data_IF_859041922371
#
_entry.id   IF_859041922371
#
_cell.length_a   1.000
_cell.length_b   1.000
_cell.length_c   1.000
_cell.angle_alpha   90.00
_cell.angle_beta   90.00
_cell.angle_gamma   90.00
#
_symmetry.space_group_name_H-M   'P 1'
#
loop_
_entity.id
_entity.type
_entity.pdbx_description
1 polymer ?
#
# COMPACT_ATOMS: atom_id res chain seq x y z
N UNK A 1 30.98 -11.96 -29.15
CA UNK A 1 29.33 -11.65 -28.99
C UNK A 1 28.85 -12.49 -28.40
N UNK A 2 28.58 -12.85 -26.77
CA UNK A 2 27.62 -13.52 -26.45
C UNK A 2 26.47 -12.59 -25.59
N UNK A 3 25.31 -12.97 -26.74
CA UNK A 3 23.81 -12.53 -25.76
C UNK A 3 23.45 -13.78 -24.93
N UNK A 4 24.21 -13.65 -23.96
CA UNK A 4 24.19 -14.48 -23.04
C UNK A 4 22.44 -14.28 -22.94
N UNK A 5 21.83 -15.36 -22.52
CA UNK A 5 20.47 -16.24 -22.33
C UNK A 5 20.15 -15.37 -20.62
N UNK A 6 20.64 -13.76 -20.56
CA UNK A 6 20.13 -13.47 -19.09
C UNK A 6 18.71 -13.89 -18.32
N UNK A 7 17.76 -14.21 -18.94
CA UNK A 7 16.32 -14.15 -18.63
C UNK A 7 15.80 -15.75 -18.22
N UNK A 8 16.94 -16.78 -18.27
CA UNK A 8 16.23 -18.05 -18.30
C UNK A 8 16.63 -18.13 -16.41
N UNK A 9 15.30 -18.38 -16.20
CA UNK A 9 15.06 -18.55 -14.40
C UNK A 9 15.71 -19.68 -13.74
N UNK A 10 17.19 -20.33 -13.46
CA UNK A 10 17.78 -21.20 -13.44
C UNK A 10 17.20 -21.25 -11.74
N UNK A 11 15.52 -22.09 -11.73
CA UNK A 11 15.23 -22.74 -10.36
C UNK A 11 16.21 -23.07 -9.22
N UNK A 12 17.32 -24.25 -10.16
CA UNK A 12 17.87 -24.37 -8.81
C UNK A 12 18.82 -23.37 -8.02
N UNK A 13 19.21 -22.14 -8.56
CA UNK A 13 20.03 -21.50 -8.32
C UNK A 13 19.28 -20.15 -7.54
N UNK A 14 18.08 -19.96 -8.31
CA UNK A 14 16.99 -19.05 -7.13
C UNK A 14 16.21 -19.65 -5.97
N UNK A 15 16.62 -21.11 -6.15
CA UNK A 15 16.19 -21.63 -4.55
C UNK A 15 16.93 -21.42 -3.31
N UNK A 16 18.35 -21.88 -3.50
CA UNK A 16 19.42 -21.50 -3.13
C UNK A 16 19.47 -20.08 -2.59
N UNK A 17 19.43 -19.24 -3.59
CA UNK A 17 19.94 -18.26 -2.93
C UNK A 17 18.27 -17.09 -2.79
N UNK A 18 17.22 -17.65 -2.38
CA UNK A 18 16.48 -17.12 -1.82
C UNK A 18 16.51 -16.99 -0.42
N UNK A 19 16.00 -16.37 0.45
CA UNK A 19 15.51 -16.25 1.63
C UNK A 19 14.92 -16.68 2.48
N UNK A 20 14.71 -18.44 2.66
CA UNK A 20 13.53 -19.28 3.27
C UNK A 20 12.59 -18.26 3.79
N UNK A 21 12.93 -17.75 5.08
CA UNK A 21 12.57 -17.21 6.31
C UNK A 21 11.40 -16.27 5.67
N UNK A 22 11.92 -15.09 4.74
CA UNK A 22 10.86 -14.62 4.31
C UNK A 22 10.27 -15.02 3.13
N UNK A 23 10.68 -15.87 2.58
CA UNK A 23 9.42 -16.46 1.56
C UNK A 23 8.26 -17.15 2.97
N UNK A 24 8.84 -18.12 3.41
CA UNK A 24 8.00 -18.57 4.26
C UNK A 24 6.84 -17.87 5.50
N UNK A 25 7.22 -16.52 5.62
CA UNK A 25 6.24 -15.83 6.09
C UNK A 25 5.29 -15.12 5.35
N UNK A 26 5.93 -14.51 4.15
CA UNK A 26 5.21 -14.09 2.85
C UNK A 26 3.67 -15.31 2.58
N UNK A 27 4.11 -17.11 2.37
CA UNK A 27 3.33 -17.69 2.32
C UNK A 27 2.49 -18.03 3.63
N UNK A 28 3.02 -17.82 5.06
CA UNK A 28 1.90 -17.75 5.71
C UNK A 28 0.58 -16.49 5.84
N UNK A 29 1.47 -15.13 5.57
CA UNK A 29 0.38 -14.02 5.68
C UNK A 29 -0.54 -14.55 4.89
N UNK A 30 0.01 -14.66 3.29
CA UNK A 30 -1.38 -15.15 2.06
C UNK A 30 -2.33 -15.98 2.61
N UNK A 31 -1.77 -17.18 3.28
CA UNK A 31 -2.47 -18.21 3.75
C UNK A 31 -3.70 -17.90 5.00
N UNK A 32 -3.09 -16.95 5.77
CA UNK A 32 -4.09 -16.32 7.02
C UNK A 32 -4.72 -15.49 6.01
N UNK A 33 -4.71 -15.04 5.08
CA UNK A 33 -5.44 -14.06 4.11
C UNK A 33 -6.54 -14.73 3.63
N UNK A 34 -6.02 -15.70 2.91
CA UNK A 34 -7.45 -16.46 2.37
C UNK A 34 -8.27 -17.02 3.07
N UNK A 35 -7.40 -18.04 4.61
CA UNK A 35 -8.23 -18.03 5.57
C UNK A 35 -9.29 -17.40 5.98
N UNK A 36 -9.14 -16.07 6.48
CA UNK A 36 -9.66 -14.95 6.63
C UNK A 36 -10.82 -14.40 6.15
N UNK A 37 -10.07 -14.43 4.46
CA UNK A 37 -11.43 -13.93 3.40
C UNK A 37 -12.55 -14.99 2.87
N UNK A 38 -12.35 -16.65 3.35
CA UNK A 38 -13.24 -17.27 3.64
C UNK A 38 -14.14 -17.25 4.29
N UNK A 39 -13.66 -17.10 6.07
CA UNK A 39 -14.71 -17.55 7.32
C UNK A 39 -15.10 -16.57 7.42
N UNK A 40 -14.40 -14.87 7.13
CA UNK A 40 -14.96 -13.24 7.85
C UNK A 40 -15.72 -13.27 6.67
N UNK A 41 -15.31 -12.89 5.68
CA UNK A 41 -15.41 -12.04 5.03
C UNK A 41 -16.62 -12.47 3.67
N UNK A 42 -16.41 -13.67 3.18
CA UNK A 42 -16.89 -13.87 2.30
C UNK A 42 -18.98 -13.91 2.21
N UNK A 43 -19.27 -14.52 3.27
CA UNK A 43 -20.84 -14.67 4.18
C UNK A 43 -21.53 -12.96 3.80
N UNK A 44 -20.56 -12.52 4.82
CA UNK A 44 -20.95 -10.49 5.02
C UNK A 44 -20.67 -10.11 3.55
N UNK A 45 -19.88 -10.22 2.50
CA UNK A 45 -20.10 -9.10 1.39
C UNK A 45 -20.74 -10.05 0.49
N UNK A 46 -21.37 -11.51 0.28
CA UNK A 46 -21.85 -11.88 -0.60
C UNK A 46 -23.57 -11.36 -0.23
N UNK A 47 -24.24 -11.12 1.32
CA UNK A 47 -25.06 -11.20 1.30
C UNK A 47 -25.78 -9.12 1.03
N UNK A 48 -24.10 -8.75 1.36
CA UNK A 48 -24.74 -6.94 0.82
C UNK A 48 -24.28 -6.95 -0.73
N UNK A 49 -24.00 -7.60 -1.29
CA UNK A 49 -23.93 -7.47 -2.52
C UNK A 49 -24.26 -8.42 -3.81
N UNK A 50 -25.36 -9.20 -3.41
CA UNK A 50 -26.46 -10.09 -4.06
C UNK A 50 -25.20 -10.80 -4.88
N UNK A 51 -23.99 -11.62 -4.17
CA UNK A 51 -23.08 -11.85 -5.09
C UNK A 51 -22.69 -13.76 -4.27
N UNK A 52 -22.14 -14.40 -5.44
CA UNK A 52 -21.67 -15.98 -4.74
C UNK A 52 -20.95 -15.72 -3.56
N UNK A 53 -21.24 -16.31 -2.04
CA UNK A 53 -20.64 -16.42 -1.05
C UNK A 53 -18.83 -16.64 -0.95
N UNK A 54 -18.88 -17.39 -1.90
CA UNK A 54 -17.34 -17.56 -2.37
C UNK A 54 -16.65 -16.68 -3.41
N UNK A 55 -17.38 -15.72 -4.03
CA UNK A 55 -16.44 -14.84 -4.72
C UNK A 55 -15.41 -13.92 -4.38
N UNK A 56 -15.55 -13.81 -2.92
CA UNK A 56 -13.96 -12.30 -2.27
C UNK A 56 -12.85 -13.51 -2.18
N UNK A 57 -13.30 -14.77 -1.81
CA UNK A 57 -12.08 -15.85 -1.86
C UNK A 57 -11.62 -16.41 -2.93
N UNK A 58 -12.23 -16.67 -4.20
CA UNK A 58 -11.86 -17.07 -5.67
C UNK A 58 -11.18 -15.36 -6.27
N UNK A 59 -11.28 -14.48 -5.36
CA UNK A 59 -10.69 -13.27 -6.22
C UNK A 59 -10.09 -12.90 -5.10
N UNK A 60 -9.60 -13.31 -4.15
CA UNK A 60 -8.31 -13.08 -3.24
C UNK A 60 -7.30 -13.95 -3.67
N UNK A 61 -8.00 -15.57 -4.14
CA UNK A 61 -6.79 -16.40 -4.57
C UNK A 61 -6.53 -15.93 -5.66
N UNK A 62 -6.70 -15.47 -6.72
CA UNK A 62 -6.41 -15.10 -8.12
C UNK A 62 -5.02 -14.07 -8.33
N UNK A 63 -5.61 -13.51 -6.78
CA UNK A 63 -4.37 -11.85 -6.65
C UNK A 63 -3.39 -12.47 -6.62
N UNK A 64 -3.39 -13.86 -5.61
CA UNK A 64 -2.51 -14.51 -4.08
C UNK A 64 -1.39 -15.09 -5.73
N UNK A 65 -2.26 -15.96 -6.37
CA UNK A 65 -1.71 -16.28 -7.68
C UNK A 65 -0.80 -15.48 -8.73
N UNK A 66 -0.94 -14.50 -9.15
CA UNK A 66 -0.53 -13.46 -9.51
C UNK A 66 0.56 -12.66 -8.77
N UNK A 67 0.45 -12.36 -7.71
CA UNK A 67 1.16 -12.26 -6.90
C UNK A 67 2.40 -13.18 -6.76
N UNK A 68 2.29 -14.10 -6.42
CA UNK A 68 3.22 -15.61 -6.10
C UNK A 68 4.25 -15.37 -7.69
N UNK A 69 3.75 -15.24 -8.73
CA UNK A 69 4.17 -14.97 -10.11
C UNK A 69 5.38 -13.68 -10.01
N UNK A 70 4.60 -12.51 -9.65
CA UNK A 70 5.13 -11.78 -9.62
C UNK A 70 6.82 -11.74 -8.45
N UNK A 71 6.46 -12.36 -8.02
CA UNK A 71 6.93 -12.74 -6.41
C UNK A 71 9.12 -13.71 -7.25
N UNK A 72 8.45 -14.34 -7.88
CA UNK A 72 9.37 -15.31 -8.24
C UNK A 72 9.77 -15.01 -9.33
N UNK A 73 9.51 -14.12 -10.41
CA UNK A 73 10.12 -13.04 -11.62
C UNK A 73 10.62 -12.08 -10.90
N UNK A 74 10.54 -11.11 -10.19
CA UNK A 74 11.09 -10.19 -9.57
C UNK A 74 12.42 -10.93 -9.13
N UNK A 75 12.57 -11.42 -8.00
CA UNK A 75 13.46 -12.24 -7.48
C UNK A 75 14.61 -13.16 -7.89
N UNK A 76 13.74 -13.22 -9.25
CA UNK A 76 15.03 -14.13 -9.80
C UNK A 76 15.91 -13.18 -11.06
N UNK A 77 15.38 -12.02 -10.80
CA UNK A 77 16.08 -10.55 -11.87
C UNK A 77 17.24 -10.30 -10.88
N UNK A 78 18.01 -10.53 -11.79
CA UNK A 78 19.64 -9.72 -12.02
C UNK A 78 19.63 -8.00 -11.03
N UNK A 79 20.23 -7.30 -10.29
CA UNK A 79 20.08 -5.74 -9.77
C UNK A 79 20.04 -5.09 -11.12
N UNK A 80 20.81 -5.49 -11.97
CA UNK A 80 20.90 -4.70 -13.31
C UNK A 80 19.75 -5.01 -14.06
N UNK A 81 19.01 -5.89 -14.11
CA UNK A 81 17.55 -5.91 -15.29
C UNK A 81 16.63 -6.01 -14.21
N UNK A 82 16.55 -5.69 -13.06
CA UNK A 82 15.80 -5.41 -12.00
C UNK A 82 15.37 -3.93 -12.06
N UNK A 83 16.59 -2.72 -12.27
CA UNK A 83 16.48 -1.67 -12.32
C UNK A 83 16.29 -1.08 -13.43
N UNK A 84 16.44 -1.92 -14.64
CA UNK A 84 16.25 -1.49 -15.77
C UNK A 84 14.17 -1.55 -16.32
N UNK A 85 14.47 -3.05 -15.70
CA UNK A 85 12.55 -3.42 -16.20
C UNK A 85 11.91 -1.70 -15.11
N UNK A 86 12.72 -1.67 -13.76
CA UNK A 86 11.71 -0.58 -13.16
C UNK A 86 11.43 0.39 -13.59
N UNK A 87 12.42 1.26 -14.16
CA UNK A 87 12.61 2.40 -15.01
C UNK A 87 11.08 2.17 -16.02
N UNK A 88 11.09 0.97 -16.91
CA UNK A 88 10.34 0.66 -17.31
C UNK A 88 9.32 1.12 -17.02
N UNK A 89 9.03 -0.27 -15.97
CA UNK A 89 7.59 0.12 -15.35
C UNK A 89 7.20 1.17 -14.80
N UNK A 90 7.83 2.46 -14.27
CA UNK A 90 7.63 3.66 -13.60
C UNK A 90 7.26 3.96 -14.79
N UNK A 91 7.75 4.32 -15.79
CA UNK A 91 7.56 5.29 -16.64
C UNK A 91 5.26 4.85 -17.20
N UNK A 92 5.97 3.32 -17.53
CA UNK A 92 4.14 2.98 -17.78
C UNK A 92 3.19 3.56 -16.81
N UNK A 93 3.64 3.58 -15.37
CA UNK A 93 2.60 3.57 -14.15
C UNK A 93 2.00 5.17 -14.41
N UNK A 94 3.62 5.68 -14.75
CA UNK A 94 3.48 6.98 -14.19
C UNK A 94 2.23 7.77 -15.75
N UNK A 95 2.64 7.12 -16.94
CA UNK A 95 1.37 7.13 -17.69
C UNK A 95 0.00 7.16 -17.48
N UNK A 96 -0.71 5.49 -16.88
CA UNK A 96 -1.47 5.37 -16.54
C UNK A 96 -1.81 6.35 -15.43
N UNK A 97 -1.19 6.52 -14.60
CA UNK A 97 -1.25 7.90 -13.08
C UNK A 97 -1.99 9.07 -14.17
N UNK A 98 -1.15 9.05 -15.31
CA UNK A 98 -1.55 10.67 -15.63
C UNK A 98 -2.73 10.71 -16.37
N UNK A 99 -3.25 9.30 -16.93
CA UNK A 99 -4.30 9.39 -17.90
C UNK A 99 -5.67 8.82 -16.67
N UNK A 100 -6.16 9.02 -15.79
CA UNK A 100 -6.19 8.86 -14.55
C UNK A 100 -7.94 10.21 -14.89
N UNK A 101 -7.36 11.21 -15.18
CA UNK A 101 -8.76 12.14 -15.03
C UNK A 101 -9.46 12.38 -16.10
N UNK A 102 -9.22 11.25 -16.91
CA UNK A 102 -9.58 11.14 -18.81
C UNK A 102 -10.27 9.82 -18.43
N UNK A 103 -9.92 9.01 -17.97
CA UNK A 103 -10.26 7.61 -18.32
C UNK A 103 -10.67 6.97 -17.10
N UNK A 104 -10.70 7.11 -15.86
CA UNK A 104 -10.96 7.11 -14.45
C UNK A 104 -12.19 7.09 -13.88
N UNK A 105 -12.39 5.72 -13.35
CA UNK A 105 -14.13 5.64 -12.83
C UNK A 105 -13.79 6.01 -11.62
N UNK A 106 -14.98 6.92 -11.40
CA UNK A 106 -14.95 8.01 -10.06
C UNK A 106 -15.76 6.62 -9.22
N UNK A 107 -15.67 6.42 -8.13
CA UNK A 107 -15.61 5.59 -6.81
C UNK A 107 -15.87 6.75 -5.65
N UNK A 108 -17.11 6.49 -5.28
CA UNK A 108 -17.14 7.54 -3.77
C UNK A 108 -16.24 8.93 -3.42
N UNK A 109 -16.85 9.60 -5.55
CA UNK A 109 -16.58 11.32 -5.44
C UNK A 109 -14.86 11.19 -5.91
N UNK A 110 -14.39 10.51 -6.16
CA UNK A 110 -12.78 10.24 -6.56
C UNK A 110 -12.71 9.42 -7.61
N UNK A 111 -12.03 10.24 -8.74
CA UNK A 111 -11.43 9.31 -9.66
C UNK A 111 -9.64 8.86 -9.56
N UNK A 112 -9.80 7.70 -8.84
CA UNK A 112 -8.40 6.86 -8.67
C UNK A 112 -8.18 5.60 -9.49
N UNK A 113 -9.49 4.76 -9.78
CA UNK A 113 -8.68 3.69 -10.21
C UNK A 113 -8.92 3.62 -11.88
N UNK A 114 -8.32 2.75 -12.54
CA UNK A 114 -8.64 2.80 -13.91
C UNK A 114 -9.39 0.96 -14.05
N UNK A 115 -10.66 1.03 -14.90
CA UNK A 115 -11.27 0.04 -15.37
C UNK A 115 -10.99 -0.59 -16.77
N UNK A 116 -9.81 -1.86 -17.21
CA UNK A 116 -9.64 -1.97 -18.46
C UNK A 116 -10.59 -3.65 -18.71
N UNK A 117 -11.00 -3.86 -19.53
CA UNK A 117 -11.81 -4.23 -19.87
C UNK A 117 -11.67 -5.82 -19.53
N UNK A 118 -10.42 -6.26 -19.40
CA UNK A 118 -9.78 -7.76 -18.99
C UNK A 118 -9.26 -8.24 -17.66
N UNK A 119 -9.01 -6.43 -17.19
CA UNK A 119 -8.58 -6.46 -16.08
C UNK A 119 -9.30 -6.38 -15.12
N UNK A 120 -9.16 -6.45 -13.75
CA UNK A 120 -9.61 -6.04 -12.61
C UNK A 120 -9.09 -4.75 -12.17
N UNK A 121 -10.35 -3.80 -11.92
CA UNK A 121 -9.84 -2.27 -11.39
C UNK A 121 -8.79 -2.23 -10.40
N UNK A 122 -8.01 -1.80 -10.78
CA UNK A 122 -6.74 -1.17 -10.43
C UNK A 122 -5.99 0.13 -9.98
N UNK A 123 -5.56 0.64 -9.20
CA UNK A 123 -5.35 1.80 -8.80
C UNK A 123 -3.62 2.09 -9.17
N UNK A 124 -3.27 2.90 -10.17
CA UNK A 124 -1.85 3.13 -10.76
C UNK A 124 -0.97 3.15 -9.84
N UNK A 125 -1.13 4.26 -9.04
CA UNK A 125 -0.25 3.98 -7.98
C UNK A 125 0.05 3.38 -7.01
N UNK A 126 -0.86 2.20 -6.53
CA UNK A 126 0.05 1.09 -5.99
C UNK A 126 0.76 -0.37 -6.91
N UNK A 127 0.50 0.13 -7.76
CA UNK A 127 1.61 -0.50 -8.41
C UNK A 127 3.05 0.44 -9.11
N UNK A 128 3.11 1.40 -8.96
CA UNK A 128 4.26 2.91 -8.79
C UNK A 128 4.90 2.76 -7.79
N UNK A 129 4.52 2.46 -6.89
CA UNK A 129 4.89 2.88 -5.58
C UNK A 129 6.64 1.73 -5.50
N UNK A 130 6.50 0.44 -5.77
CA UNK A 130 7.73 -0.54 -5.57
C UNK A 130 8.66 0.46 -6.44
N UNK A 131 8.69 1.19 -7.85
CA UNK A 131 9.51 1.14 -8.98
C UNK A 131 9.59 2.95 -8.37
N UNK A 132 9.01 3.21 -7.75
CA UNK A 132 9.35 4.87 -7.41
C UNK A 132 10.89 4.37 -6.61
N UNK A 133 10.69 3.77 -5.75
CA UNK A 133 11.86 3.69 -4.35
C UNK A 133 13.10 2.62 -5.42
N UNK A 134 13.15 1.84 -6.04
CA UNK A 134 14.09 1.56 -6.88
C UNK A 134 14.45 2.43 -7.37
N UNK A 135 13.79 3.25 -8.06
CA UNK A 135 14.15 4.51 -9.40
C UNK A 135 14.96 5.16 -8.90
N UNK A 136 14.00 5.87 -7.16
CA UNK A 136 14.54 6.95 -7.01
C UNK A 136 16.25 6.58 -6.04
N UNK A 137 16.15 5.39 -4.97
CA UNK A 137 17.32 4.60 -4.74
C UNK A 137 18.29 4.72 -5.90
N UNK A 138 18.26 4.47 -7.02
CA UNK A 138 19.55 3.84 -7.77
C UNK A 138 20.41 5.48 -8.31
N UNK A 139 19.20 6.69 -8.44
CA UNK A 139 19.64 7.99 -8.21
C UNK A 139 20.56 8.11 -7.57
N UNK A 140 19.74 8.12 -6.05
CA UNK A 140 20.75 8.65 -4.70
C UNK A 140 22.08 7.88 -4.88
N UNK A 141 22.26 6.62 -5.13
CA UNK A 141 22.89 5.91 -4.74
C UNK A 141 24.54 5.74 -5.86
N UNK A 142 24.01 6.34 -6.93
CA UNK A 142 24.80 6.51 -8.42
C UNK A 142 26.16 7.35 -7.91
N UNK A 143 27.15 6.68 -8.47
CA UNK A 143 28.65 6.98 -7.89
C UNK A 143 29.04 7.74 -8.97
N UNK A 144 27.91 8.20 -10.10
CA UNK A 144 28.16 9.42 -11.09
C UNK A 144 28.95 10.36 -10.51
N UNK A 145 30.45 11.16 -10.72
CA UNK A 145 30.54 12.57 -10.30
C UNK A 145 29.36 13.82 -10.25
N UNK A 146 28.11 13.24 -10.06
CA UNK A 146 27.39 14.05 -9.75
C UNK A 146 27.43 15.18 -8.84
N UNK A 147 27.20 16.21 -8.76
CA UNK A 147 26.78 17.02 -7.83
C UNK A 147 25.99 16.71 -6.70
N UNK A 148 25.61 16.19 -5.21
CA UNK A 148 24.61 15.39 -4.28
C UNK A 148 23.43 16.69 -4.44
N UNK A 149 23.29 17.56 -4.99
CA UNK A 149 22.24 18.70 -4.81
C UNK A 149 21.50 18.48 -6.28
N UNK A 150 22.44 17.72 -7.40
CA UNK A 150 21.72 17.62 -8.64
C UNK A 150 20.91 16.23 -8.68
N UNK A 151 21.61 15.33 -8.00
CA UNK A 151 20.93 13.74 -7.46
C UNK A 151 19.52 14.15 -6.78
N UNK A 152 19.51 15.07 -5.60
CA UNK A 152 18.47 15.86 -5.16
C UNK A 152 17.39 16.52 -6.11
N UNK A 153 17.35 17.40 -6.52
CA UNK A 153 16.99 18.60 -7.79
C UNK A 153 16.53 16.84 -8.91
N UNK A 154 17.07 16.12 -9.10
CA UNK A 154 16.55 15.08 -10.22
C UNK A 154 15.29 13.98 -9.71
N UNK A 155 15.68 13.85 -8.63
CA UNK A 155 14.90 12.69 -7.54
C UNK A 155 13.90 13.76 -7.33
N UNK A 156 13.75 14.87 -6.96
CA UNK A 156 12.32 15.78 -6.95
C UNK A 156 11.80 16.00 -8.29
N UNK A 157 12.24 16.29 -9.48
CA UNK A 157 11.87 16.71 -10.26
C UNK A 157 11.14 15.52 -11.28
N UNK A 158 11.08 13.97 -10.46
CA UNK A 158 10.82 12.82 -10.93
C UNK A 158 9.15 12.50 -9.95
N UNK A 159 9.42 12.73 -8.39
CA UNK A 159 8.18 12.84 -8.07
C UNK A 159 7.39 14.01 -7.97
N UNK A 160 7.77 15.10 -8.47
CA UNK A 160 7.12 15.98 -8.00
C UNK A 160 5.53 16.05 -9.14
N UNK A 161 5.79 15.66 -10.45
CA UNK A 161 4.39 15.32 -10.86
C UNK A 161 3.38 13.93 -10.71
N UNK A 162 3.98 12.93 -9.61
CA UNK A 162 3.20 12.19 -9.13
C UNK A 162 2.44 12.90 -8.04
N UNK A 163 3.14 13.49 -7.01
CA UNK A 163 2.72 14.35 -6.13
C UNK A 163 1.57 14.76 -6.33
N UNK A 164 1.59 16.30 -7.58
CA UNK A 164 0.81 16.88 -8.23
C UNK A 164 -0.57 16.04 -8.83
N UNK A 165 -0.23 15.03 -9.40
CA UNK A 165 -1.42 14.08 -10.02
C UNK A 165 -2.27 13.65 -9.05
N UNK A 166 -1.39 13.30 -7.90
CA UNK A 166 -2.21 12.62 -6.59
C UNK A 166 -3.28 13.52 -5.28
N UNK A 167 -2.46 14.94 -5.93
CA UNK A 167 -2.95 15.91 -5.15
C UNK A 167 -4.34 16.28 -5.96
N UNK A 168 -4.56 16.37 -7.25
CA UNK A 168 -5.70 16.72 -8.33
C UNK A 168 -6.73 15.04 -8.50
N UNK A 169 -6.48 14.29 -7.64
CA UNK A 169 -7.38 13.28 -7.64
C UNK A 169 -7.85 13.19 -6.38
N UNK A 170 -7.63 14.16 -5.13
CA UNK A 170 -7.94 14.12 -3.86
C UNK A 170 -6.94 12.67 -2.77
N UNK A 171 -6.31 12.43 -3.37
CA UNK A 171 -5.51 11.37 -2.64
C UNK A 171 -4.58 11.43 -1.67
N UNK A 172 -5.24 12.52 -0.75
CA UNK A 172 -4.20 13.06 0.43
C UNK A 172 -3.10 11.66 0.84
N UNK A 173 -3.70 10.76 1.19
CA UNK A 173 -3.11 9.63 1.79
C UNK A 173 -2.35 8.74 0.69
N UNK A 174 -2.32 8.76 -0.02
CA UNK A 174 -1.08 7.96 -1.05
C UNK A 174 0.02 9.47 -1.31
N UNK A 175 -0.25 10.22 -1.68
CA UNK A 175 0.26 12.08 -1.50
C UNK A 175 1.60 12.06 -0.07
N UNK A 176 0.50 11.85 0.98
CA UNK A 176 1.57 11.48 1.94
C UNK A 176 2.65 10.34 2.25
N UNK A 177 1.97 9.56 1.92
CA UNK A 177 2.83 8.03 1.87
C UNK A 177 3.73 8.41 0.88
N UNK A 178 3.51 8.77 -0.24
CA UNK A 178 4.84 8.62 -1.69
C UNK A 178 5.58 9.99 -1.01
N UNK A 179 5.11 11.09 -0.45
CA UNK A 179 6.33 11.91 -0.44
C UNK A 179 7.20 11.44 1.12
N UNK A 180 6.62 10.84 1.89
CA UNK A 180 7.36 10.43 3.41
C UNK A 180 8.27 9.26 3.02
N UNK A 181 8.05 8.65 1.75
CA UNK A 181 8.68 7.60 1.50
C UNK A 181 10.16 8.15 0.39
N UNK A 182 9.88 9.43 -0.11
CA UNK A 182 10.70 10.20 -0.81
C UNK A 182 11.82 11.06 -0.04
N UNK A 183 11.01 11.45 1.08
CA UNK A 183 12.20 12.16 2.34
C UNK A 183 13.16 11.25 2.81
N UNK A 184 12.36 10.04 3.30
CA UNK A 184 12.75 8.68 3.91
C UNK A 184 14.14 8.59 3.18
N UNK A 185 14.25 7.99 1.95
CA UNK A 185 15.78 8.05 1.31
C UNK A 185 16.38 8.81 0.60
N UNK A 186 16.47 10.56 0.90
CA UNK A 186 16.87 11.61 0.93
C UNK A 186 17.53 11.21 1.95
N UNK A 187 16.83 11.04 3.58
CA UNK A 187 17.35 11.22 4.99
C UNK A 187 18.63 10.40 4.52
N UNK A 188 18.26 8.50 3.98
CA UNK A 188 18.87 7.88 4.13
C UNK A 188 20.61 8.06 3.33
N UNK A 189 20.37 8.73 2.34
CA UNK A 189 21.36 9.21 1.30
C UNK A 189 22.04 10.01 1.70
N UNK A 190 22.54 10.29 3.09
CA UNK A 190 23.09 11.08 3.71
C UNK A 190 22.75 13.09 3.29
N UNK A 191 21.59 13.51 3.44
CA UNK A 191 21.73 14.88 3.06
C UNK A 191 22.00 15.36 4.63
N UNK A 192 22.06 16.63 4.64
CA UNK A 192 23.03 17.56 5.93
C UNK A 192 21.76 17.91 6.49
N UNK A 193 22.01 17.36 7.75
CA UNK A 193 20.50 17.33 8.68
C UNK A 193 19.70 18.82 8.55
N UNK A 194 20.76 19.67 8.81
CA UNK A 194 20.07 21.00 8.55
C UNK A 194 18.90 21.23 7.65
N UNK A 195 19.66 20.98 6.54
CA UNK A 195 18.85 21.27 5.22
C UNK A 195 17.96 20.34 5.10
N UNK A 196 17.50 19.46 6.03
CA UNK A 196 16.67 18.38 5.54
C UNK A 196 15.80 18.73 6.62
N UNK A 197 15.88 19.72 7.81
CA UNK A 197 14.82 20.08 8.73
C UNK A 197 14.86 21.19 8.66
N UNK A 198 14.98 21.94 7.53
CA UNK A 198 15.06 23.12 7.06
C UNK A 198 13.69 22.94 5.80
N UNK A 199 13.90 21.83 5.51
CA UNK A 199 13.07 21.46 4.21
C UNK A 199 12.05 21.05 4.75
N UNK A 200 11.97 20.50 5.69
CA UNK A 200 10.91 19.05 6.26
C UNK A 200 10.07 20.29 6.90
N UNK A 201 10.37 21.18 7.99
CA UNK A 201 10.11 22.21 8.18
C UNK A 201 8.97 23.31 7.07
N UNK A 202 9.45 23.50 6.08
CA UNK A 202 8.86 24.34 5.09
C UNK A 202 7.64 23.61 4.83
N UNK A 203 7.96 22.38 4.18
CA UNK A 203 6.81 21.62 4.10
C UNK A 203 5.81 21.60 4.80
N UNK A 204 5.93 21.20 6.06
CA UNK A 204 4.57 20.75 7.04
C UNK A 204 4.05 22.68 6.95
N UNK A 205 4.95 23.68 7.34
CA UNK A 205 4.13 25.04 7.42
C UNK A 205 3.51 25.20 6.37
N UNK A 206 3.85 24.84 4.71
CA UNK A 206 3.39 24.63 3.67
C UNK A 206 2.02 23.85 3.77
N UNK A 207 1.80 23.07 4.36
CA UNK A 207 0.67 21.74 4.80
C UNK A 207 -0.32 22.30 5.44
N UNK A 208 0.59 22.99 6.50
CA UNK A 208 -0.57 23.39 7.82
C UNK A 208 -1.25 24.52 6.52
N UNK A 209 -0.78 25.21 6.32
CA UNK A 209 -1.48 26.69 5.10
C UNK A 209 -2.53 26.16 4.54
N UNK A 210 -1.87 25.06 4.10
CA UNK A 210 -3.06 24.54 3.02
C UNK A 210 -4.86 23.88 3.81
N UNK A 211 -4.01 23.18 4.62
CA UNK A 211 -5.13 22.65 5.66
C UNK A 211 -6.03 23.58 6.70
N UNK A 212 -5.50 24.90 6.93
CA UNK A 212 -6.26 25.95 7.82
C UNK A 212 -6.74 27.03 6.49
N UNK A 213 -6.30 27.32 5.67
CA UNK A 213 -6.59 27.90 5.23
C UNK A 213 -7.23 27.95 3.65
N UNK A 214 -7.30 27.01 3.16
CA UNK A 214 -7.86 26.39 1.81
C UNK A 214 -9.20 25.73 2.01
N UNK A 215 -10.52 26.21 1.83
CA UNK A 215 -11.31 25.50 1.72
C UNK A 215 -11.36 24.07 0.80
N UNK A 216 -10.68 23.71 -0.17
CA UNK A 216 -10.67 22.64 -0.49
C UNK A 216 -10.22 21.43 0.14
N UNK A 217 -9.37 21.90 1.24
CA UNK A 217 -8.50 20.99 2.14
C UNK A 217 -9.15 20.80 3.50
N UNK A 218 -10.15 21.54 3.63
CA UNK A 218 -10.46 21.68 5.21
C UNK A 218 -11.15 20.09 5.59
N UNK A 219 -11.49 19.19 4.59
CA UNK A 219 -12.17 18.02 5.20
C UNK A 219 -10.84 17.13 5.85
N UNK A 220 -9.55 17.24 5.45
CA UNK A 220 -8.51 16.91 6.31
C UNK A 220 -8.58 17.42 7.75
N UNK A 221 -8.87 18.93 8.36
CA UNK A 221 -8.93 19.42 9.13
C UNK A 221 -10.03 18.84 9.98
N UNK A 222 -11.39 18.49 9.44
CA UNK A 222 -11.96 17.69 9.78
C UNK A 222 -12.50 16.67 10.06
N UNK A 223 -11.55 15.45 9.62
CA UNK A 223 -10.96 14.71 10.24
C UNK A 223 -9.80 14.41 10.82
N UNK A 224 -8.63 15.36 11.11
CA UNK A 224 -7.66 15.44 12.50
C UNK A 224 -8.58 16.27 13.64
N UNK A 225 -9.70 17.14 13.37
CA UNK A 225 -10.82 17.05 14.71
C UNK A 225 -11.20 16.34 15.24
N UNK A 226 -12.00 15.40 14.26
CA UNK A 226 -12.93 14.25 14.62
C UNK A 226 -11.93 12.67 15.44
N UNK A 227 -10.84 12.82 14.82
CA UNK A 227 -9.76 12.14 15.49
C UNK A 227 -9.22 12.38 17.21
N UNK A 228 -9.11 13.22 17.40
CA UNK A 228 -8.87 14.16 18.66
C UNK A 228 -10.34 13.96 19.66
N UNK A 229 -11.40 14.38 19.32
CA UNK A 229 -12.36 14.70 19.13
C UNK A 229 -13.72 14.07 18.85
N UNK A 230 -13.78 12.64 19.64
CA UNK A 230 -14.82 12.14 18.65
C UNK A 230 -16.11 12.18 18.23
N UNK A 231 -16.74 13.21 19.82
CA UNK A 231 -17.90 13.59 19.62
C UNK A 231 -18.42 14.65 17.98
N UNK A 232 -17.31 15.29 17.60
CA UNK A 232 -16.65 16.46 17.00
C UNK A 232 -17.28 15.55 15.15
N UNK A 233 -17.56 14.49 14.88
CA UNK A 233 -16.97 14.29 13.11
C UNK A 233 -17.92 12.97 12.98
N UNK A 234 -18.29 12.70 11.81
CA UNK A 234 -18.70 11.36 11.19
C UNK A 234 -17.90 9.89 11.69
N UNK A 235 -18.04 9.81 12.96
CA UNK A 235 -16.83 8.86 13.44
C UNK A 235 -17.41 7.52 13.20
N UNK A 236 -19.03 7.04 12.31
CA UNK A 236 -19.59 6.29 12.59
C UNK A 236 -18.65 4.66 11.91
N UNK A 237 -17.88 4.55 11.11
CA UNK A 237 -16.62 3.07 10.76
C UNK A 237 -15.97 3.28 11.87
N UNK A 238 -15.33 3.97 11.74
CA UNK A 238 -14.12 3.39 13.34
C UNK A 238 -14.59 3.47 14.78
N UNK A 239 -15.72 3.78 15.05
CA UNK A 239 -16.67 3.06 16.02
C UNK A 239 -17.59 2.00 16.09
N UNK A 240 -17.81 2.01 14.75
CA UNK A 240 -18.52 0.56 14.75
C UNK A 240 -17.17 -0.15 14.36
N UNK A 241 -15.79 -0.57 14.33
CA UNK A 241 -14.70 -1.14 13.89
C UNK A 241 -14.22 -1.65 15.57
N UNK A 242 -14.37 -0.19 15.98
CA UNK A 242 -13.61 -0.11 17.76
C UNK A 242 -14.78 -1.22 18.81
N UNK A 243 -15.89 -1.26 18.61
CA UNK A 243 -17.00 -1.82 19.40
C UNK A 243 -17.20 -3.28 18.42
N UNK A 244 -16.61 -3.97 17.93
CA UNK A 244 -16.43 -5.05 17.15
C UNK A 244 -15.43 -5.58 17.63
N UNK A 245 -13.97 -4.78 17.60
CA UNK A 245 -12.91 -5.12 18.54
C UNK A 245 -13.04 -5.78 20.13
N UNK A 246 -13.89 -4.24 20.25
CA UNK A 246 -14.01 -5.04 21.64
C UNK A 246 -14.79 -6.07 22.24
N UNK A 247 -15.99 -5.97 21.90
CA UNK A 247 -16.81 -7.48 21.55
C UNK A 247 -16.22 -8.65 21.47
N UNK A 248 -15.20 -8.41 20.70
CA UNK A 248 -14.36 -9.80 20.63
C UNK A 248 -13.80 -10.34 21.64
N UNK A 249 -12.93 -9.68 22.18
CA UNK A 249 -12.19 -9.96 23.65
C UNK A 249 -11.00 -10.60 23.53
N UNK A 250 -10.83 -11.14 24.21
CA UNK A 250 -9.23 -12.06 23.76
C UNK A 250 -9.40 -13.23 23.09
N UNK A 251 -10.45 -13.68 23.17
CA UNK A 251 -10.44 -15.21 22.46
C UNK A 251 -11.58 -15.03 21.67
N UNK A 252 -12.50 -13.87 20.92
CA UNK A 252 -13.05 -14.17 19.84
C UNK A 252 -14.33 -14.09 20.16
N UNK A 253 -15.91 -14.04 19.53
CA UNK A 253 -17.04 -14.63 19.98
C UNK A 253 -17.66 -15.80 19.18
N UNK A 254 -16.52 -16.64 18.38
CA UNK A 254 -16.59 -17.91 17.62
C UNK A 254 -16.68 -17.59 16.03
N UNK A 255 -16.38 -18.23 15.38
CA UNK A 255 -16.10 -18.30 13.24
C UNK A 255 -17.63 -18.31 13.19
N UNK A 256 -17.97 -17.02 12.27
CA UNK A 256 -19.43 -17.14 12.22
C UNK A 256 -20.50 -16.26 13.03
N UNK A 257 -20.24 -16.21 14.22
CA UNK A 257 -21.01 -15.83 15.55
C UNK A 257 -19.96 -14.16 15.85
N UNK A 258 -19.86 -13.51 15.35
CA UNK A 258 -19.82 -12.02 15.07
C UNK A 258 -21.30 -11.75 14.71
N UNK A 259 -21.29 -10.68 15.68
CA UNK A 259 -22.74 -9.90 15.31
C UNK A 259 -22.73 -8.46 14.67
N UNK A 260 -21.55 -7.67 15.40
CA UNK A 260 -20.87 -6.58 14.84
C UNK A 260 -20.59 -6.11 13.51
N UNK A 261 -20.24 -7.46 13.09
CA UNK A 261 -18.98 -7.11 11.70
C UNK A 261 -20.45 -6.80 10.42
N UNK A 262 -21.83 -7.16 10.80
CA UNK A 262 -22.75 -6.46 9.81
C UNK A 262 -23.25 -5.64 9.82
N UNK A 263 -22.34 -4.67 10.81
CA UNK A 263 -22.33 -2.97 11.41
C UNK A 263 -21.62 -2.27 10.34
N UNK A 264 -20.29 -2.74 10.70
CA UNK A 264 -18.79 -2.55 9.87
C UNK A 264 -18.93 -2.21 8.32
N UNK A 265 -18.91 -0.96 7.92
CA UNK A 265 -19.04 -0.60 6.75
C UNK A 265 -17.80 -1.21 5.53
N UNK A 266 -17.39 -1.29 4.77
CA UNK A 266 -16.06 -2.03 4.48
C UNK A 266 -15.59 -3.18 5.13
N UNK A 267 -15.99 -3.68 5.89
CA UNK A 267 -15.82 -5.02 6.53
C UNK A 267 -15.31 -6.21 6.04
N UNK A 268 -15.02 -6.14 4.62
CA UNK A 268 -14.50 -7.05 4.08
C UNK A 268 -13.21 -6.50 3.15
N UNK A 269 -12.49 -5.42 3.12
CA UNK A 269 -11.88 -4.48 3.16
C UNK A 269 -10.76 -3.79 4.05
N UNK A 270 -11.18 -2.53 4.32
CA UNK A 270 -10.35 -1.42 4.98
C UNK A 270 -10.66 -2.01 6.48
N UNK A 271 -11.33 -2.58 6.94
CA UNK A 271 -12.14 -2.71 8.36
C UNK A 271 -12.14 -4.24 8.92
N UNK A 272 -11.25 -5.09 8.05
CA UNK A 272 -11.31 -7.06 8.01
C UNK A 272 -10.61 -6.94 9.09
N UNK A 273 -10.05 -6.30 9.86
CA UNK A 273 -9.24 -6.40 11.24
C UNK A 273 -9.94 -6.65 12.54
N UNK A 274 -10.90 -5.86 12.03
CA UNK A 274 -12.47 -5.62 13.43
C UNK A 274 -12.93 -7.11 13.39
N UNK A 275 -13.14 -7.38 12.09
CA UNK A 275 -14.05 -8.60 12.16
C UNK A 275 -13.42 -9.74 12.66
N UNK A 276 -11.56 -10.03 12.22
CA UNK A 276 -11.16 -11.10 12.74
C UNK A 276 -11.17 -10.82 13.95
N UNK A 277 -11.20 -9.76 14.44
CA UNK A 277 -10.70 -9.36 16.20
C UNK A 277 -12.46 -9.56 16.88
N UNK A 278 -13.75 -9.42 15.99
CA UNK A 278 -14.47 -9.91 16.33
C UNK A 278 -14.91 -11.66 16.87
N UNK A 279 -14.41 -12.54 16.01
CA UNK A 279 -14.51 -13.67 15.82
C UNK A 279 -13.37 -14.22 16.59
N UNK A 280 -12.39 -14.19 16.00
CA UNK A 280 -10.84 -15.09 16.83
C UNK A 280 -10.67 -13.82 17.88
N UNK A 281 -11.00 -12.99 18.65
CA UNK A 281 -10.03 -12.06 19.54
C UNK A 281 -8.61 -11.41 19.14
N UNK A 282 -8.43 -10.77 20.28
CA UNK A 282 -7.64 -10.20 20.34
C UNK A 282 -6.14 -10.78 19.90
N UNK A 283 -5.87 -11.98 20.25
CA UNK A 283 -4.79 -13.07 20.45
C UNK A 283 -4.69 -13.30 19.10
N UNK A 284 -5.56 -13.24 17.64
CA UNK A 284 -5.15 -13.49 16.78
C UNK A 284 -4.34 -12.26 15.86
N UNK A 285 -4.99 -11.22 16.60
CA UNK A 285 -4.40 -9.84 16.12
C UNK A 285 -3.20 -9.35 16.49
N UNK A 286 -2.62 -9.71 17.52
CA UNK A 286 -1.30 -10.03 18.38
C UNK A 286 -0.58 -10.51 17.46
N UNK A 287 -0.72 -12.00 17.14
CA UNK A 287 -0.04 -12.85 16.77
C UNK A 287 -0.10 -12.29 15.05
N UNK A 288 -0.74 -11.92 13.99
CA UNK A 288 -0.63 -11.22 13.25
C UNK A 288 0.53 -10.15 13.12
N UNK A 289 0.05 -8.95 14.33
CA UNK A 289 1.46 -8.18 14.46
C UNK A 289 2.75 -8.21 14.77
N UNK A 290 2.95 -9.72 15.32
CA UNK A 290 4.04 -9.77 15.95
C UNK A 290 4.49 -10.47 14.33
N UNK A 291 4.20 -11.51 13.65
CA UNK A 291 4.52 -11.61 12.56
C UNK A 291 4.50 -10.71 11.49
N UNK A 292 3.76 -9.98 10.99
CA UNK A 292 4.42 -8.59 10.58
C UNK A 292 5.53 -7.78 11.05
N UNK A 293 5.55 -7.74 12.50
CA UNK A 293 7.04 -7.08 12.93
C UNK A 293 8.46 -8.09 12.92
N UNK A 294 8.41 -9.40 12.68
CA UNK A 294 9.43 -10.24 11.83
C UNK A 294 9.50 -10.70 10.91
N UNK A 295 8.63 -9.98 10.06
CA UNK A 295 8.89 -10.36 8.73
C UNK A 295 9.71 -8.47 8.35
N UNK A 296 9.25 -7.85 9.30
CA UNK A 296 10.04 -6.52 8.98
C UNK A 296 11.96 -6.31 9.25
N UNK A 297 11.69 -7.15 10.66
CA UNK A 297 13.13 -7.32 11.13
C UNK A 297 13.43 -8.07 10.45
N UNK A 298 13.00 -9.20 9.66
CA UNK A 298 14.14 -10.21 9.18
C UNK A 298 14.69 -9.39 7.23
N UNK A 299 13.58 -8.65 7.29
CA UNK A 299 13.88 -7.72 5.71
C UNK A 299 15.34 -6.70 6.24
N UNK A 300 15.39 -6.34 7.42
CA UNK A 300 16.32 -5.54 7.34
C UNK A 300 17.72 -5.98 8.43
#
# INVERSE_FOLDING_TARGET
MELNNSFEINYYNWWKNIDKTILSLIILLFGLGLFFSLVSTSLIASNKLDTNSYYFFFKHLFFIGIGIIFLIFFSSLSENNMFKISIVLFFICLIFLSLIPIIGVEIKGSKRWIDIFFLPRFQPIEVLKPFIIIVMASILSSEKNYNVYYKYLLSFALIAPIIFLLITQPDIGQTFLVFLTWLTLIFISGVNLMVFLIFFGLVLALLLYLILFIPKFGYIFLRLKSFFDPSSGNNYQSEKASEAIINGGFFGKGIGEGVLKNRVPEAHTDYIVSVISEEFGALIIIFLMITFLFFVYQVF
#
